data_IF_380151175041
#
_entry.id   IF_380151175041
#
_cell.length_a   1.000
_cell.length_b   1.000
_cell.length_c   1.000
_cell.angle_alpha   90.00
_cell.angle_beta   90.00
_cell.angle_gamma   90.00
#
_symmetry.space_group_name_H-M   'P 1'
#
loop_
_entity.id
_entity.type
_entity.pdbx_description
1 polymer ?
#
# COMPACT_ATOMS: atom_id res chain seq x y z
N UNK A 1 -8.82 -9.99 26.15
CA UNK A 1 -8.99 -9.43 24.86
C UNK A 1 -8.42 -9.79 23.95
N UNK A 2 -8.86 -10.43 22.97
CA UNK A 2 -8.74 -11.36 21.58
C UNK A 2 -8.31 -9.91 19.98
N UNK A 3 -6.92 -10.02 19.97
CA UNK A 3 -6.98 -9.63 18.48
C UNK A 3 -6.53 -10.43 17.59
N UNK A 4 -7.46 -10.52 16.41
CA UNK A 4 -6.50 -11.00 15.23
C UNK A 4 -5.79 -10.34 14.22
N UNK A 5 -4.24 -11.07 13.93
CA UNK A 5 -3.45 -10.47 13.52
C UNK A 5 -3.57 -11.22 11.94
N UNK A 6 -4.41 -10.76 10.76
CA UNK A 6 -4.65 -11.36 9.43
C UNK A 6 -3.70 -11.48 8.55
N UNK A 7 -2.69 -12.52 8.63
CA UNK A 7 -1.27 -12.42 7.81
C UNK A 7 -1.60 -13.29 7.04
N UNK A 8 -0.08 -13.54 5.96
CA UNK A 8 0.69 -14.79 5.61
C UNK A 8 1.66 -14.95 6.29
N UNK A 9 2.52 -13.93 6.51
CA UNK A 9 3.95 -13.90 7.15
C UNK A 9 3.31 -15.25 8.07
N UNK A 10 4.58 -15.96 8.42
CA UNK A 10 5.15 -16.64 9.34
C UNK A 10 5.31 -15.78 10.93
N UNK A 11 5.19 -16.63 12.06
CA UNK A 11 5.26 -16.12 13.19
C UNK A 11 6.78 -15.42 13.64
N UNK A 12 7.52 -15.99 12.84
CA UNK A 12 9.23 -16.05 12.88
C UNK A 12 9.72 -15.27 12.32
N UNK A 13 8.42 -14.45 11.18
CA UNK A 13 9.33 -13.05 10.09
C UNK A 13 9.02 -11.91 11.48
N UNK A 14 10.17 -10.88 11.33
CA UNK A 14 10.12 -9.96 11.75
C UNK A 14 9.26 -9.24 12.28
N UNK A 15 8.11 -8.73 11.62
CA UNK A 15 6.91 -7.85 11.88
C UNK A 15 5.73 -8.66 12.68
N UNK A 16 5.87 -9.71 12.08
CA UNK A 16 5.07 -10.76 12.95
C UNK A 16 5.20 -11.05 14.42
N UNK A 17 6.69 -11.17 14.71
CA UNK A 17 7.33 -11.56 15.98
C UNK A 17 6.94 -9.97 16.82
N UNK A 18 7.83 -9.19 16.55
CA UNK A 18 7.28 -7.98 16.74
C UNK A 18 6.16 -7.28 17.21
N UNK A 19 4.97 -7.64 16.38
CA UNK A 19 3.59 -6.87 16.55
C UNK A 19 3.02 -8.30 18.10
N UNK A 20 3.28 -9.52 17.76
CA UNK A 20 3.07 -10.35 18.85
C UNK A 20 3.35 -10.09 20.08
N UNK A 21 4.74 -9.14 20.28
CA UNK A 21 5.47 -9.45 21.49
C UNK A 21 4.58 -7.95 21.74
N UNK A 22 5.00 -7.06 21.32
CA UNK A 22 4.31 -5.68 21.88
C UNK A 22 2.75 -5.69 22.10
N UNK A 23 1.63 -6.91 21.58
CA UNK A 23 0.56 -6.62 21.81
C UNK A 23 0.38 -7.60 23.23
N UNK A 24 1.28 -8.88 23.37
CA UNK A 24 1.65 -8.95 24.88
C UNK A 24 2.62 -8.65 25.71
N UNK A 25 3.19 -7.73 25.59
CA UNK A 25 3.86 -6.19 26.44
C UNK A 25 2.31 -5.65 27.28
N UNK A 26 1.62 -5.23 25.73
CA UNK A 26 0.28 -4.64 26.37
C UNK A 26 -0.89 -5.37 27.36
N UNK A 27 -0.20 -6.49 27.19
CA UNK A 27 -1.90 -7.16 28.14
C UNK A 27 -3.13 -7.80 27.00
N UNK A 28 -2.22 -7.85 25.41
CA UNK A 28 -3.37 -8.03 24.80
C UNK A 28 -2.77 -9.54 23.76
N UNK A 29 -3.96 -10.10 23.69
CA UNK A 29 -3.92 -11.57 23.12
C UNK A 29 -3.95 -11.33 21.54
N UNK A 30 -2.96 -11.51 20.94
CA UNK A 30 -2.98 -11.60 19.58
C UNK A 30 -2.82 -12.72 19.26
N UNK A 31 -3.83 -13.32 18.17
CA UNK A 31 -3.72 -14.48 17.43
C UNK A 31 -3.61 -14.28 15.98
N UNK A 32 -2.40 -14.74 15.74
CA UNK A 32 -2.25 -15.12 13.91
C UNK A 32 -3.02 -15.60 13.34
N UNK A 33 -3.54 -15.61 12.27
CA UNK A 33 -4.38 -16.09 11.75
C UNK A 33 -4.42 -16.20 10.06
N UNK A 34 -3.86 -17.25 8.95
CA UNK A 34 -3.76 -17.25 7.46
C UNK A 34 -5.26 -17.23 7.24
N UNK A 35 -5.08 -15.90 6.32
CA UNK A 35 -6.65 -16.17 5.77
C UNK A 35 -7.52 -16.63 4.52
N UNK A 36 -6.31 -18.19 4.16
CA UNK A 36 -6.75 -19.07 3.40
C UNK A 36 -7.62 -20.23 4.44
N UNK A 37 -7.00 -19.76 5.50
CA UNK A 37 -7.86 -21.10 6.73
C UNK A 37 -8.98 -20.76 7.03
N UNK A 38 -10.13 -19.11 6.88
CA UNK A 38 -11.00 -19.33 7.16
C UNK A 38 -12.83 -19.36 6.24
N UNK A 39 -13.19 -20.01 6.68
CA UNK A 39 -14.45 -20.61 6.13
C UNK A 39 -15.52 -19.45 6.29
N UNK A 40 -16.18 -19.21 5.38
CA UNK A 40 -16.97 -18.27 5.03
C UNK A 40 -18.25 -18.96 5.03
N UNK A 41 -19.42 -18.58 5.68
CA UNK A 41 -20.71 -18.87 5.51
C UNK A 41 -21.53 -17.91 5.47
N UNK A 42 -22.57 -17.16 4.31
CA UNK A 42 -23.29 -16.62 4.28
C UNK A 42 -24.99 -16.69 4.66
N UNK A 43 -25.74 -16.75 6.20
CA UNK A 43 -26.73 -16.92 5.83
C UNK A 43 -27.37 -15.80 6.91
N UNK A 44 -28.50 -15.73 7.80
CA UNK A 44 -28.96 -14.95 8.38
C UNK A 44 -28.16 -14.81 9.71
N UNK A 45 -27.73 -15.27 10.04
CA UNK A 45 -26.78 -15.08 11.69
C UNK A 45 -25.56 -14.69 11.26
N UNK A 46 -25.00 -13.82 10.53
CA UNK A 46 -23.29 -13.00 10.05
C UNK A 46 -22.30 -13.41 11.13
N UNK A 47 -22.80 -13.45 12.60
CA UNK A 47 -21.68 -13.98 13.37
C UNK A 47 -21.15 -14.99 13.62
N UNK A 48 -22.21 -16.13 12.86
CA UNK A 48 -21.92 -17.47 13.35
C UNK A 48 -21.30 -18.41 11.81
N UNK A 49 -21.56 -17.11 10.64
CA UNK A 49 -20.70 -17.73 9.35
C UNK A 49 -19.26 -17.41 9.37
N UNK A 50 -18.74 -17.40 10.23
CA UNK A 50 -16.84 -17.21 9.92
C UNK A 50 -16.73 -18.28 10.80
N UNK A 51 -15.79 -19.30 10.19
CA UNK A 51 -14.68 -20.35 11.11
C UNK A 51 -13.68 -20.51 10.82
N UNK A 52 -12.93 -20.77 11.49
CA UNK A 52 -11.23 -20.75 11.41
C UNK A 52 -10.91 -22.50 11.71
N UNK A 53 -9.67 -22.73 10.41
CA UNK A 53 -9.88 -24.63 9.69
C UNK A 53 -10.58 -25.13 10.23
N UNK A 54 -12.35 -24.79 10.02
CA UNK A 54 -13.48 -25.60 10.34
C UNK A 54 -14.31 -25.80 11.34
N UNK A 55 -13.46 -25.02 12.12
CA UNK A 55 -14.16 -24.76 13.87
C UNK A 55 -14.40 -23.77 13.69
N UNK A 56 -15.77 -23.62 14.91
CA UNK A 56 -16.22 -22.08 15.32
C UNK A 56 -15.41 -21.22 16.18
N UNK A 57 -15.29 -20.39 15.90
CA UNK A 57 -14.66 -19.41 16.77
C UNK A 57 -14.97 -18.35 17.49
N UNK A 58 -14.30 -17.43 18.38
CA UNK A 58 -14.63 -16.39 19.05
C UNK A 58 -13.97 -15.46 18.58
N UNK A 59 -15.27 -14.46 18.10
CA UNK A 59 -15.35 -13.37 17.45
C UNK A 59 -14.25 -12.46 18.33
N UNK A 60 -13.34 -11.73 17.17
CA UNK A 60 -12.22 -10.97 18.49
C UNK A 60 -12.73 -9.28 18.47
N UNK A 61 -11.62 -8.77 19.08
CA UNK A 61 -12.60 -7.36 19.19
C UNK A 61 -11.92 -6.62 17.94
N UNK A 62 -10.53 -6.61 17.34
CA UNK A 62 -10.26 -6.40 16.69
C UNK A 62 -9.87 -6.89 15.39
N UNK A 63 -9.69 -6.58 13.86
CA UNK A 63 -9.14 -7.55 13.03
C UNK A 63 -7.47 -6.56 12.76
N UNK A 64 -6.44 -7.09 13.07
CA UNK A 64 -5.28 -6.08 12.04
C UNK A 64 -5.13 -6.90 10.70
N UNK A 65 -5.33 -6.42 9.61
CA UNK A 65 -4.80 -6.76 8.40
C UNK A 65 -3.80 -6.53 7.85
N UNK A 66 -3.04 -7.27 7.94
CA UNK A 66 -1.21 -7.48 7.35
C UNK A 66 -1.42 -8.15 6.12
N UNK A 67 -2.25 -7.58 5.20
CA UNK A 67 -2.57 -8.12 3.93
C UNK A 67 -1.78 -7.62 2.71
N UNK A 68 -0.84 -7.60 2.56
CA UNK A 68 -0.07 -6.57 1.37
C UNK A 68 -0.17 -6.90 0.33
N UNK A 69 0.73 -7.10 -1.29
CA UNK A 69 0.47 -6.96 -2.25
C UNK A 69 -0.06 -8.57 -2.61
N UNK A 70 -0.94 -8.44 -3.59
CA UNK A 70 -1.21 -9.49 -3.92
C UNK A 70 -2.43 -10.46 -3.19
N UNK A 71 -3.34 -9.27 -2.30
CA UNK A 71 -4.13 -9.94 -1.82
C UNK A 71 -5.36 -10.41 -2.96
N UNK A 72 -6.13 -11.58 -2.22
CA UNK A 72 -6.86 -12.05 -3.61
C UNK A 72 -8.56 -11.83 -3.01
N UNK A 73 -9.16 -11.93 -3.95
CA UNK A 73 -10.79 -11.67 -3.56
C UNK A 73 -11.43 -12.67 -2.74
N UNK A 74 -11.03 -13.75 -2.72
CA UNK A 74 -11.13 -14.41 -0.70
C UNK A 74 -10.78 -13.65 0.14
N UNK A 75 -9.30 -13.47 0.14
CA UNK A 75 -8.71 -12.94 1.68
C UNK A 75 -9.60 -11.65 1.67
N UNK A 76 -10.16 -10.90 1.12
CA UNK A 76 -11.11 -9.72 0.98
C UNK A 76 -12.42 -10.12 1.69
N UNK A 77 -12.99 -11.01 0.86
CA UNK A 77 -13.87 -11.33 1.75
C UNK A 77 -13.63 -11.66 3.10
N UNK A 78 -13.02 -12.51 3.64
CA UNK A 78 -12.58 -12.77 4.91
C UNK A 78 -12.69 -11.15 5.43
N UNK A 79 -11.81 -10.25 5.07
CA UNK A 79 -12.09 -8.50 5.98
C UNK A 79 -13.54 -8.60 6.27
N UNK A 80 -14.09 -8.31 4.77
CA UNK A 80 -15.65 -7.87 4.45
C UNK A 80 -16.90 -8.56 5.56
N UNK A 81 -16.42 -10.26 6.38
CA UNK A 81 -17.14 -10.96 6.75
C UNK A 81 -16.86 -10.11 8.38
N UNK A 82 -15.95 -10.00 8.68
CA UNK A 82 -15.45 -9.81 9.67
C UNK A 82 -16.26 -8.04 10.08
N UNK A 83 -15.92 -7.31 8.86
CA UNK A 83 -17.08 -6.19 9.28
C UNK A 83 -18.18 -6.10 9.04
N UNK A 84 -18.89 -6.58 8.44
CA UNK A 84 -20.36 -6.70 8.29
C UNK A 84 -20.92 -7.79 9.69
N UNK A 85 -20.11 -8.48 10.43
CA UNK A 85 -20.21 -8.81 11.83
C UNK A 85 -19.98 -7.71 12.69
N UNK A 86 -19.92 -6.41 12.34
CA UNK A 86 -19.48 -5.40 13.21
C UNK A 86 -17.87 -5.52 13.77
N UNK A 87 -17.17 -6.59 13.69
CA UNK A 87 -15.72 -6.24 13.85
C UNK A 87 -15.10 -5.32 13.37
N UNK A 88 -14.19 -4.06 13.80
CA UNK A 88 -13.67 -3.46 13.45
C UNK A 88 -12.09 -3.87 12.98
N UNK A 89 -11.65 -3.98 11.32
CA UNK A 89 -10.74 -4.33 10.87
C UNK A 89 -9.92 -3.08 10.41
N UNK A 90 -8.15 -3.02 10.37
CA UNK A 90 -7.74 -1.61 10.62
C UNK A 90 -6.37 -2.76 9.43
N UNK A 91 -6.32 -2.16 8.17
CA UNK A 91 -7.17 -1.37 7.32
C UNK A 91 -8.13 -2.32 6.99
N UNK A 92 -9.76 -1.14 6.57
CA UNK A 92 -10.88 -2.15 6.56
C UNK A 92 -10.75 -2.32 4.83
N UNK A 93 -11.52 -3.38 4.58
CA UNK A 93 -11.67 -3.84 3.01
C UNK A 93 -11.43 -3.14 1.83
N UNK A 94 -12.44 -1.85 1.87
CA UNK A 94 -12.50 -0.75 0.86
C UNK A 94 -11.33 -0.04 0.88
N UNK A 95 -10.87 0.35 2.23
CA UNK A 95 -9.63 0.93 1.62
C UNK A 95 -8.32 0.38 1.27
N UNK A 96 -8.51 -0.90 1.29
CA UNK A 96 -7.60 -2.16 0.99
C UNK A 96 -7.64 -2.15 -0.31
N UNK A 97 -8.79 -2.44 -1.20
CA UNK A 97 -9.13 -2.84 -2.63
C UNK A 97 -8.87 -1.31 -3.38
N UNK A 98 -9.42 -0.02 -2.37
CA UNK A 98 -8.72 1.17 -3.52
C UNK A 98 -7.82 1.67 -3.30
N UNK A 99 -7.15 0.95 -2.70
CA UNK A 99 -5.23 1.68 -2.86
C UNK A 99 -4.88 0.09 -3.61
N UNK A 100 -5.31 -0.86 -4.26
CA UNK A 100 -5.06 -1.77 -5.28
C UNK A 100 -4.81 -1.24 -6.57
N UNK A 101 -5.62 -0.43 -7.13
CA UNK A 101 -6.09 0.11 -8.14
C UNK A 101 -5.33 1.42 -8.19
N UNK A 102 -4.22 1.80 -8.73
CA UNK A 102 -3.14 2.75 -8.98
C UNK A 102 -4.20 3.81 -9.65
N UNK A 103 -4.88 3.99 -10.47
CA UNK A 103 -6.21 4.69 -11.14
C UNK A 103 -6.80 5.11 -10.34
N UNK A 104 -7.85 4.66 -9.55
CA UNK A 104 -8.60 5.07 -8.82
C UNK A 104 -8.22 5.64 -7.37
N UNK A 105 -6.96 4.94 -7.13
CA UNK A 105 -6.00 6.42 -6.29
C UNK A 105 -5.90 7.52 -6.61
N UNK A 106 -5.14 7.75 -7.79
CA UNK A 106 -4.78 9.17 -8.74
C UNK A 106 -5.98 9.60 -8.49
N UNK A 107 -7.56 9.35 -8.65
CA UNK A 107 -8.15 10.04 -8.85
C UNK A 107 -8.91 10.59 -7.98
N UNK A 108 -8.74 9.89 -7.03
CA UNK A 108 -9.37 10.48 -5.00
C UNK A 108 -8.23 11.18 -4.82
N UNK A 109 -7.21 11.56 -5.00
CA UNK A 109 -6.43 12.04 -4.38
C UNK A 109 -6.44 13.43 -5.28
N UNK A 110 -6.41 13.29 -6.60
CA UNK A 110 -6.83 14.54 -7.27
C UNK A 110 -8.03 15.28 -7.04
N UNK A 111 -8.82 14.55 -6.95
CA UNK A 111 -10.25 15.04 -6.16
C UNK A 111 -9.91 15.50 -5.03
N UNK A 112 -9.14 15.27 -3.90
CA UNK A 112 -9.11 15.59 -2.78
C UNK A 112 -7.60 17.18 -3.15
N UNK A 113 -7.46 17.12 -4.46
CA UNK A 113 -6.26 18.54 -4.60
C UNK A 113 -5.08 18.47 -3.78
N UNK A 114 -4.81 17.15 -3.82
CA UNK A 114 -3.32 15.86 -3.34
C UNK A 114 -2.55 16.42 -4.72
N UNK A 115 -1.36 16.84 -4.86
CA UNK A 115 -0.32 16.62 -6.16
C UNK A 115 0.03 15.67 -5.99
N UNK A 116 -0.01 14.98 -7.40
CA UNK A 116 -0.01 13.74 -7.86
C UNK A 116 0.59 13.68 -9.18
N UNK A 117 1.33 13.07 -9.92
CA UNK A 117 2.04 13.18 -10.97
C UNK A 117 0.95 13.13 -12.09
N UNK A 118 1.16 14.01 -13.15
CA UNK A 118 -0.07 13.34 -14.13
C UNK A 118 -0.20 12.15 -14.70
N UNK A 119 -1.43 11.49 -14.81
CA UNK A 119 -1.72 10.35 -14.99
C UNK A 119 -2.84 9.68 -15.59
N UNK A 120 -2.11 9.00 -16.85
CA UNK A 120 -3.12 8.58 -17.92
C UNK A 120 -3.53 7.54 -18.00
N UNK A 121 -4.64 6.92 -18.05
CA UNK A 121 -4.91 5.59 -18.24
C UNK A 121 -5.19 4.98 -20.13
N UNK A 122 -4.28 4.22 -20.36
CA UNK A 122 -4.41 3.90 -21.73
C UNK A 122 -5.11 2.45 -22.20
N UNK A 123 -5.38 2.00 -23.21
CA UNK A 123 -5.93 1.00 -23.82
C UNK A 123 -5.38 0.52 -25.26
N UNK A 124 -4.63 -0.47 -25.66
CA UNK A 124 -4.61 -0.68 -27.04
C UNK A 124 -5.62 -0.65 -28.18
N UNK A 125 -5.37 -0.25 -29.19
CA UNK A 125 -4.60 0.62 -29.76
C UNK A 125 -4.49 1.93 -29.56
N UNK A 126 -3.15 2.11 -29.00
CA UNK A 126 -3.06 3.76 -28.20
C UNK A 126 -2.21 4.71 -29.22
N UNK A 127 -3.27 6.30 -29.13
CA UNK A 127 -2.60 7.27 -30.09
C UNK A 127 -1.53 7.71 -28.93
N UNK A 128 -0.76 7.48 -29.78
CA UNK A 128 0.77 7.77 -29.19
C UNK A 128 0.53 9.52 -29.15
N UNK A 129 0.01 10.46 -30.19
CA UNK A 129 0.46 12.30 -30.34
C UNK A 129 -0.87 12.28 -28.78
N UNK A 130 -1.10 11.40 -28.66
CA UNK A 130 -2.13 11.57 -27.12
C UNK A 130 -1.40 11.58 -25.57
N UNK A 131 -0.72 10.90 -25.65
CA UNK A 131 0.26 10.35 -24.86
C UNK A 131 1.40 11.67 -24.56
N UNK A 132 1.68 12.08 -26.08
CA UNK A 132 3.24 12.85 -25.80
C UNK A 132 2.18 14.30 -25.38
N UNK A 133 0.67 14.78 -25.60
CA UNK A 133 0.50 15.83 -25.31
C UNK A 133 0.56 15.88 -23.84
N UNK A 134 -0.33 14.99 -23.65
CA UNK A 134 -1.18 15.44 -21.90
C UNK A 134 0.33 14.81 -20.87
N UNK A 135 1.29 14.04 -21.30
CA UNK A 135 2.33 13.49 -20.38
C UNK A 135 3.82 14.02 -20.73
N UNK A 136 3.71 13.60 -22.12
CA UNK A 136 5.43 13.83 -22.62
C UNK A 136 6.19 12.90 -22.11
N UNK A 137 7.32 13.10 -22.67
CA UNK A 137 8.68 11.79 -22.16
C UNK A 137 9.53 12.83 -21.71
N UNK A 138 10.39 12.38 -21.07
CA UNK A 138 10.23 10.66 -20.40
C UNK A 138 9.21 10.48 -19.50
N UNK A 139 8.36 9.57 -19.76
CA UNK A 139 7.42 8.89 -18.76
C UNK A 139 7.18 7.35 -18.32
N UNK A 140 6.94 6.87 -17.47
CA UNK A 140 6.89 5.64 -16.84
C UNK A 140 5.63 5.57 -16.91
N UNK A 141 5.19 3.72 -17.88
CA UNK A 141 4.68 3.23 -17.60
C UNK A 141 4.10 1.82 -17.03
N UNK A 142 3.33 1.87 -16.52
CA UNK A 142 2.79 0.89 -15.07
C UNK A 142 1.83 -0.12 -14.93
N UNK A 143 1.48 -1.08 -14.90
CA UNK A 143 -0.35 -2.23 -15.16
C UNK A 143 -0.49 -1.67 -13.70
N UNK A 144 -2.40 -1.35 -13.87
CA UNK A 144 -3.04 -1.10 -13.07
C UNK A 144 -2.69 -1.55 -11.62
N UNK A 145 -2.77 -3.03 -11.43
CA UNK A 145 -2.66 -3.88 -10.39
C UNK A 145 -1.36 -4.44 -10.42
N UNK A 146 -0.45 -4.22 -9.35
CA UNK A 146 0.88 -4.88 -9.68
C UNK A 146 1.63 -4.09 -8.27
N UNK A 147 2.42 -4.66 -7.74
CA UNK A 147 3.15 -4.35 -6.95
C UNK A 147 4.85 -4.64 -6.84
N UNK A 148 5.76 -3.82 -5.85
CA UNK A 148 7.02 -4.26 -5.73
C UNK A 148 8.06 -3.92 -7.12
N UNK A 149 7.29 -2.86 -7.71
CA UNK A 149 7.51 -2.34 -8.87
C UNK A 149 7.54 -3.22 -10.18
N UNK A 150 6.83 -4.41 -9.87
CA UNK A 150 6.77 -5.27 -11.08
C UNK A 150 6.09 -4.61 -12.12
N UNK A 151 6.26 -4.92 -13.65
CA UNK A 151 5.11 -4.55 -14.65
C UNK A 151 5.20 -2.42 -14.27
N UNK A 152 6.51 -1.91 -13.84
CA UNK A 152 6.93 -0.76 -13.94
C UNK A 152 7.92 -0.30 -15.02
N UNK A 153 7.93 0.17 -16.28
CA UNK A 153 9.21 0.77 -17.24
C UNK A 153 8.87 2.20 -17.25
N UNK A 154 10.46 2.64 -17.49
CA UNK A 154 10.99 3.85 -17.69
C UNK A 154 11.10 4.17 -19.59
N UNK A 155 10.00 4.57 -20.05
CA UNK A 155 10.26 5.37 -21.64
C UNK A 155 10.92 6.58 -21.60
N UNK A 156 12.06 6.79 -22.06
CA UNK A 156 12.86 8.02 -22.12
C UNK A 156 12.33 8.87 -23.01
N UNK A 157 11.97 7.77 -24.32
CA UNK A 157 11.50 8.23 -25.66
C UNK A 157 10.21 7.72 -25.89
N UNK A 158 9.91 8.41 -27.21
CA UNK A 158 8.24 8.28 -27.91
C UNK A 158 8.55 6.62 -28.52
N UNK A 159 10.00 6.37 -28.92
CA UNK A 159 10.65 5.62 -29.91
C UNK A 159 10.33 4.35 -28.32
N UNK A 160 10.67 4.29 -27.51
CA UNK A 160 10.96 3.09 -26.46
C UNK A 160 9.37 2.90 -25.69
N UNK A 161 8.50 3.69 -25.74
CA UNK A 161 7.11 3.89 -25.80
C UNK A 161 6.48 3.08 -26.58
N UNK A 162 6.49 3.41 -27.88
CA UNK A 162 5.83 2.55 -29.05
C UNK A 162 6.10 1.15 -28.95
N UNK A 163 8.21 0.81 -28.81
CA UNK A 163 8.29 -0.59 -28.52
C UNK A 163 7.49 -1.72 -27.56
N UNK A 164 6.99 -1.06 -26.54
CA UNK A 164 6.74 -1.29 -25.79
C UNK A 164 5.53 -1.76 -25.46
N UNK A 165 4.83 -0.77 -26.38
CA UNK A 165 2.81 -0.63 -26.45
C UNK A 165 2.80 -2.13 -27.75
N UNK A 166 3.74 -2.19 -28.51
CA UNK A 166 3.87 -3.23 -29.85
C UNK A 166 4.02 -4.60 -29.20
N UNK A 167 5.29 -4.19 -27.84
CA UNK A 167 5.39 -5.80 -27.60
C UNK A 167 3.99 -6.44 -26.72
N UNK A 168 3.84 -5.45 -25.74
CA UNK A 168 2.25 -5.49 -25.13
C UNK A 168 1.37 -6.71 -25.69
N UNK A 169 0.83 -5.39 -27.02
CA UNK A 169 -0.25 -5.84 -27.59
C UNK A 169 0.30 -7.30 -28.96
N UNK A 170 0.89 -7.80 -28.75
CA UNK A 170 1.71 -8.85 -29.62
C UNK A 170 1.26 -10.34 -28.36
N UNK A 171 1.90 -9.76 -27.42
CA UNK A 171 1.37 -10.97 -26.25
C UNK A 171 -0.51 -10.96 -25.91
N UNK A 172 -1.19 -10.28 -26.88
CA UNK A 172 -2.37 -10.92 -26.98
C UNK A 172 -3.17 -10.46 -25.05
N UNK A 173 -2.24 -9.47 -24.63
CA UNK A 173 -2.60 -9.18 -23.01
C UNK A 173 -3.12 -7.91 -23.19
N UNK A 174 -4.83 -7.73 -22.81
CA UNK A 174 -5.21 -6.38 -22.71
C UNK A 174 -5.25 -5.85 -21.28
N UNK A 175 -4.45 -5.86 -20.85
CA UNK A 175 -3.84 -5.57 -19.71
C UNK A 175 -4.07 -3.80 -19.97
N UNK A 176 -4.87 -3.44 -18.46
CA UNK A 176 -4.73 -2.05 -18.39
C UNK A 176 -3.89 -1.47 -17.80
N UNK A 177 -3.44 -0.13 -18.60
CA UNK A 177 -2.10 0.02 -17.84
C UNK A 177 -2.16 2.08 -17.64
N UNK A 178 -1.54 2.50 -17.10
CA UNK A 178 -1.52 3.75 -16.55
C UNK A 178 0.01 4.17 -17.40
N UNK A 179 -0.25 5.21 -18.12
CA UNK A 179 1.25 6.16 -18.43
C UNK A 179 1.05 7.30 -17.60
N UNK A 180 2.35 7.74 -16.95
CA UNK A 180 2.26 8.73 -15.67
C UNK A 180 3.46 9.45 -16.16
N UNK A 181 3.89 10.69 -15.55
CA UNK A 181 4.73 11.75 -15.68
C UNK A 181 6.07 11.21 -14.71
N UNK A 182 6.92 11.19 -15.80
CA UNK A 182 8.28 10.77 -14.69
C UNK A 182 8.57 12.27 -13.87
N UNK A 183 9.10 12.28 -12.89
CA UNK A 183 9.68 12.96 -12.10
C UNK A 183 10.90 12.49 -11.93
N UNK A 184 11.89 13.56 -12.82
CA UNK A 184 13.63 13.13 -12.67
C UNK A 184 14.64 13.93 -11.94
N UNK A 185 13.55 15.14 -11.53
CA UNK A 185 14.87 15.82 -10.25
C UNK A 185 15.67 14.68 -9.36
N UNK A 186 15.09 13.74 -9.04
CA UNK A 186 16.07 12.96 -8.02
C UNK A 186 15.81 11.12 -8.00
N UNK A 187 16.29 10.73 -9.81
CA UNK A 187 16.31 9.02 -10.28
C UNK A 187 16.30 8.30 -8.93
N UNK A 188 15.83 7.52 -9.11
CA UNK A 188 16.11 5.96 -8.26
C UNK A 188 16.08 6.65 -6.51
N UNK A 189 15.09 7.64 -6.44
CA UNK A 189 15.22 8.06 -4.77
C UNK A 189 13.56 8.63 -4.52
N UNK A 190 12.81 8.40 -3.58
CA UNK A 190 11.79 8.56 -3.31
C UNK A 190 11.76 8.64 -1.45
N UNK A 191 10.38 9.19 -1.13
CA UNK A 191 10.51 9.31 0.84
C UNK A 191 9.30 8.29 0.90
N UNK A 192 9.39 7.42 1.58
CA UNK A 192 8.56 6.47 2.11
C UNK A 192 8.04 7.00 3.48
N UNK A 193 6.46 7.73 4.06
CA UNK A 193 6.43 7.83 4.81
C UNK A 193 5.36 7.48 5.56
N UNK A 194 5.44 6.87 6.79
CA UNK A 194 4.23 6.46 7.68
C UNK A 194 3.71 7.16 8.52
N UNK A 195 2.14 6.45 8.28
CA UNK A 195 1.11 7.22 8.62
C UNK A 195 0.63 6.08 9.49
N UNK A 196 -0.18 6.29 11.15
CA UNK A 196 -0.82 5.30 11.64
C UNK A 196 -2.00 6.45 12.72
N UNK A 197 -2.99 5.95 12.50
CA UNK A 197 -4.08 6.93 13.24
C UNK A 197 -4.33 8.17 12.96
N UNK A 198 -3.79 8.48 11.77
CA UNK A 198 -4.11 10.02 11.04
C UNK A 198 -2.80 10.73 11.56
N UNK A 199 -1.60 10.34 12.08
CA UNK A 199 -0.65 10.78 12.65
C UNK A 199 0.52 10.28 11.58
N UNK A 200 1.60 11.08 11.39
CA UNK A 200 2.86 10.62 10.64
C UNK A 200 3.64 10.76 11.75
N UNK A 201 4.07 9.12 11.47
CA UNK A 201 5.47 8.89 12.64
C UNK A 201 7.01 9.26 12.20
N UNK A 202 6.98 9.20 10.61
CA UNK A 202 8.12 9.50 10.61
C UNK A 202 8.27 9.54 8.81
N UNK A 203 9.05 9.49 8.42
CA UNK A 203 10.20 9.81 6.50
C UNK A 203 11.04 8.85 6.39
N UNK A 204 11.19 8.38 5.87
CA UNK A 204 12.08 7.26 5.12
C UNK A 204 12.65 7.57 3.82
N UNK A 205 14.07 8.61 4.11
CA UNK A 205 14.39 8.65 2.17
C UNK A 205 15.04 7.04 1.79
N UNK A 206 14.27 6.34 0.52
CA UNK A 206 14.88 5.29 0.19
C UNK A 206 15.41 5.44 -1.08
N UNK A 207 16.90 4.99 -1.60
CA UNK A 207 17.47 5.24 -2.54
C UNK A 207 17.65 3.68 -3.21
N UNK A 208 17.29 4.10 -4.38
CA UNK A 208 17.47 2.68 -5.25
C UNK A 208 19.03 1.96 -5.13
N UNK A 209 19.08 1.12 -6.15
CA UNK A 209 20.92 0.33 -6.42
C UNK A 209 21.39 1.17 -7.83
N UNK A 210 22.50 1.17 -7.69
CA UNK A 210 22.87 2.02 -9.05
C UNK A 210 22.55 1.05 -10.65
N UNK A 211 21.92 2.56 -11.11
CA UNK A 211 21.20 1.74 -12.60
C UNK A 211 19.39 1.87 -12.28
N UNK A 212 19.00 1.44 -11.31
CA UNK A 212 17.38 1.10 -11.00
C UNK A 212 17.04 2.96 -10.87
N UNK A 213 15.97 2.80 -11.47
CA UNK A 213 15.06 3.91 -11.12
C UNK A 213 13.78 3.84 -9.85
N UNK A 214 13.60 2.56 -9.27
CA UNK A 214 12.84 2.26 -8.20
C UNK A 214 13.58 1.96 -7.22
N UNK A 215 13.53 2.93 -5.90
CA UNK A 215 13.98 3.05 -4.67
C UNK A 215 13.49 1.84 -3.84
N UNK A 216 12.93 0.55 -4.14
CA UNK A 216 12.57 -0.13 -3.51
C UNK A 216 13.75 -0.92 -2.63
N UNK A 217 13.26 -0.76 -1.37
CA UNK A 217 14.50 -1.82 -0.46
C UNK A 217 14.27 -2.92 -0.27
N UNK A 218 13.57 -3.68 -0.69
CA UNK A 218 13.45 -5.36 -1.27
C UNK A 218 13.76 -5.37 -2.42
N UNK A 219 14.48 -4.67 -2.98
CA UNK A 219 15.48 -4.94 -4.46
C UNK A 219 16.77 -4.69 -4.19
N UNK A 220 17.16 -4.59 -2.83
CA UNK A 220 18.30 -3.79 -2.53
C UNK A 220 18.72 -2.53 -2.59
N UNK A 221 17.70 -2.06 -2.47
CA UNK A 221 17.87 -0.61 -2.04
C UNK A 221 18.41 0.25 -0.74
N UNK A 222 18.57 1.24 -0.04
CA UNK A 222 19.13 1.65 0.49
C UNK A 222 18.29 2.55 1.55
N UNK A 223 17.85 3.20 2.75
CA UNK A 223 17.26 3.66 3.33
C UNK A 223 18.05 5.00 4.76
N UNK A 224 17.41 5.69 5.18
CA UNK A 224 18.04 6.97 5.57
C UNK A 224 16.59 7.62 6.39
N UNK A 225 16.59 8.07 7.47
CA UNK A 225 15.83 9.14 8.25
C UNK A 225 16.05 10.39 7.64
N UNK A 226 14.88 10.69 7.27
CA UNK A 226 14.32 11.92 6.28
C UNK A 226 13.43 13.17 7.17
N UNK A 227 14.18 14.44 7.49
CA UNK A 227 13.14 15.33 8.31
C UNK A 227 11.75 15.37 7.70
N UNK A 228 11.15 15.20 9.17
CA UNK A 228 9.80 15.95 8.91
C UNK A 228 9.57 17.16 8.04
N UNK A 229 8.72 17.75 6.96
CA UNK A 229 8.46 18.91 6.67
C UNK A 229 7.32 19.24 7.13
N UNK A 230 6.30 20.39 7.10
CA UNK A 230 5.36 20.56 7.56
C UNK A 230 4.29 20.00 5.74
N UNK A 231 4.79 20.14 4.85
CA UNK A 231 4.47 19.81 3.64
C UNK A 231 4.43 18.18 3.53
N UNK A 232 5.50 17.41 3.87
CA UNK A 232 5.57 16.20 3.95
C UNK A 232 4.12 15.39 4.90
N UNK A 233 4.76 16.24 6.22
CA UNK A 233 3.23 16.24 6.78
C UNK A 233 1.75 16.10 6.26
N UNK A 234 1.57 17.35 5.75
CA UNK A 234 0.08 17.65 5.18
C UNK A 234 -0.26 16.31 4.10
N UNK A 235 0.75 16.06 3.23
CA UNK A 235 0.60 15.40 2.32
C UNK A 235 0.50 13.64 2.66
N UNK A 236 1.13 13.58 3.41
CA UNK A 236 1.44 11.90 3.96
C UNK A 236 -0.15 11.50 4.60
N UNK A 237 -0.76 12.60 5.53
CA UNK A 237 -2.34 12.61 6.53
C UNK A 237 -3.14 12.95 5.70
N UNK A 238 -2.93 13.58 4.88
CA UNK A 238 -4.28 14.16 3.83
C UNK A 238 -4.14 12.77 2.98
N UNK A 239 -3.16 12.34 2.31
CA UNK A 239 -3.57 11.07 1.45
C UNK A 239 -3.92 10.03 2.37
N UNK A 240 -3.78 9.74 3.51
CA UNK A 240 -4.08 8.48 3.75
C UNK A 240 -5.37 9.01 4.72
N UNK A 241 -5.88 10.34 4.99
CA UNK A 241 -7.05 10.77 5.39
C UNK A 241 -8.40 10.33 4.09
N UNK A 242 -7.80 10.87 2.78
CA UNK A 242 -8.83 11.05 1.25
C UNK A 242 -8.80 9.72 0.88
N UNK A 243 -7.82 8.40 1.11
CA UNK A 243 -7.96 7.34 0.68
C UNK A 243 -8.60 6.19 2.14
N UNK A 244 -8.88 6.98 3.59
CA UNK A 244 -9.81 6.24 4.76
C UNK A 244 -8.58 5.00 5.23
N UNK A 245 -7.29 5.22 5.18
CA UNK A 245 -6.54 4.35 5.60
C UNK A 245 -5.97 4.90 7.15
N UNK A 246 -6.47 4.03 8.30
CA UNK A 246 -6.03 4.10 8.94
C UNK A 246 -4.15 3.92 9.16
N UNK A 247 -3.77 2.76 8.62
CA UNK A 247 -2.08 2.57 9.03
C UNK A 247 -2.03 2.61 7.23
N UNK A 248 -1.16 3.95 6.85
CA UNK A 248 -0.17 3.89 5.32
C UNK A 248 1.06 3.96 5.64
N UNK A 249 1.53 3.46 4.16
CA UNK A 249 2.82 4.00 3.85
C UNK A 249 2.93 4.75 2.42
N UNK A 250 2.84 6.25 2.79
CA UNK A 250 3.16 6.75 1.60
C UNK A 250 4.09 6.98 1.09
N UNK A 251 3.95 7.05 -0.48
CA UNK A 251 5.14 7.17 -1.27
C UNK A 251 5.32 8.58 -1.65
N UNK A 252 6.31 9.56 -1.64
CA UNK A 252 6.60 10.80 -2.46
C UNK A 252 7.81 10.68 -3.05
N UNK A 253 7.62 11.60 -4.43
CA UNK A 253 8.37 11.76 -5.34
C UNK A 253 8.77 13.27 -4.97
N UNK A 254 10.50 13.50 -5.08
CA UNK A 254 11.00 14.59 -5.27
C UNK A 254 10.14 15.25 -6.36
N UNK A 255 10.14 16.70 -6.48
CA UNK A 255 9.50 17.43 -7.76
C UNK A 255 10.31 19.01 -7.63
N UNK A 256 10.61 19.84 -8.85
CA UNK A 256 11.26 20.99 -8.59
C UNK A 256 10.56 21.89 -7.45
N UNK A 257 9.41 21.75 -7.17
CA UNK A 257 8.48 22.47 -6.36
C UNK A 257 8.11 22.14 -5.10
N UNK A 258 8.41 20.60 -4.66
CA UNK A 258 8.17 20.08 -3.32
C UNK A 258 8.41 18.70 -3.53
N UNK A 259 6.73 18.12 -2.83
CA UNK A 259 6.70 16.69 -3.10
C UNK A 259 5.07 16.35 -4.07
N UNK A 260 5.15 15.39 -4.78
CA UNK A 260 4.15 14.71 -5.30
C UNK A 260 3.99 13.44 -4.69
N UNK A 261 2.27 12.58 -4.21
CA UNK A 261 2.34 11.61 -4.08
C UNK A 261 2.15 10.96 -5.52
N UNK A 262 3.24 9.40 -5.09
CA UNK A 262 3.66 8.12 -5.78
C UNK A 262 1.99 7.47 -5.97
N UNK A 263 2.52 7.33 -4.77
CA UNK A 263 1.18 5.68 -4.07
C UNK A 263 1.18 5.74 -3.17
N UNK A 264 -0.05 4.93 -2.06
CA UNK A 264 -0.19 4.58 -1.20
C UNK A 264 -0.49 3.34 -1.01
N UNK A 265 0.49 2.59 0.69
CA UNK A 265 -0.12 1.17 0.45
C UNK A 265 -0.67 0.63 1.82
N UNK A 266 -1.90 -0.15 1.70
CA UNK A 266 -2.42 -0.36 2.98
C UNK A 266 -1.57 -1.14 4.03
N UNK A 267 -0.10 -1.71 3.94
CA UNK A 267 -0.07 -2.56 4.29
C UNK A 267 1.53 -2.40 4.01
N UNK A 268 2.08 -1.45 4.92
CA UNK A 268 3.62 -1.11 4.67
C UNK A 268 4.21 -1.72 5.67
N UNK A 269 5.39 -2.31 4.49
CA UNK A 269 6.82 -2.93 5.63
C UNK A 269 6.85 -1.93 6.61
N UNK A 270 7.44 -2.57 7.92
CA UNK A 270 7.59 -1.63 8.92
C UNK A 270 9.49 -1.81 9.28
N UNK A 271 9.98 -3.64 9.08
CA UNK A 271 11.20 -3.74 8.84
C UNK A 271 12.53 -2.37 8.98
N UNK A 272 12.31 -1.66 7.42
CA UNK A 272 13.10 -0.86 7.16
C UNK A 272 12.99 0.33 8.37
N UNK A 273 12.07 0.81 8.53
CA UNK A 273 11.39 1.63 8.89
C UNK A 273 12.32 2.15 10.47
N UNK A 274 12.13 0.89 11.25
CA UNK A 274 12.82 0.53 12.49
C UNK A 274 13.74 0.70 12.40
N UNK A 275 14.74 -0.15 11.45
CA UNK A 275 15.74 -0.03 11.29
C UNK A 275 16.53 1.43 10.86
N UNK A 276 16.15 2.27 10.22
CA UNK A 276 16.78 3.55 9.33
C UNK A 276 16.51 4.98 9.96
N UNK A 277 14.98 4.69 10.84
CA UNK A 277 14.29 5.86 11.38
C UNK A 277 14.36 5.60 13.21
N UNK A 278 14.84 4.62 13.67
CA UNK A 278 14.54 4.52 15.05
C UNK A 278 13.63 4.33 16.27
N UNK A 279 12.20 4.12 14.92
CA UNK A 279 10.63 4.46 15.68
C UNK A 279 10.52 3.20 15.79
N UNK A 280 10.25 2.63 17.02
CA UNK A 280 9.60 1.90 17.17
C UNK A 280 7.59 0.99 16.49
N UNK A 281 7.48 0.70 15.21
CA UNK A 281 6.65 1.03 14.89
C UNK A 281 5.31 0.02 15.38
N UNK A 282 6.13 -0.95 15.51
CA UNK A 282 5.14 -2.34 15.99
C UNK A 282 4.59 -1.99 17.66
N UNK A 283 5.04 -1.04 18.47
CA UNK A 283 4.39 -0.40 19.64
C UNK A 283 3.35 0.84 19.22
N UNK A 284 3.80 1.30 18.16
CA UNK A 284 2.87 2.62 17.90
C UNK A 284 1.55 2.00 17.37
N UNK A 285 1.75 0.95 16.27
CA UNK A 285 0.29 0.15 16.08
C UNK A 285 -0.37 -0.57 17.08
N UNK A 286 0.25 -1.12 17.91
CA UNK A 286 -0.65 -1.64 19.03
C UNK A 286 -1.15 -0.76 20.22
N UNK A 287 -0.08 0.45 20.24
CA UNK A 287 -1.17 1.36 21.01
C UNK A 287 -2.68 2.00 20.60
N UNK A 288 -2.38 1.80 18.96
CA UNK A 288 -3.54 2.56 17.90
C UNK A 288 -4.77 1.46 18.02
N UNK A 289 -3.94 0.02 17.92
CA UNK A 289 -5.06 -1.29 17.90
C UNK A 289 -5.87 -0.75 19.40
N UNK A 290 -4.90 -0.54 20.80
CA UNK A 290 -5.72 -0.99 21.66
C UNK A 290 -6.63 0.66 21.94
N UNK A 291 -6.41 1.58 21.19
CA UNK A 291 -7.19 2.70 21.57
C UNK A 291 -8.37 2.35 20.91
N UNK A 292 -8.37 1.29 19.73
CA UNK A 292 -9.53 1.25 18.78
C UNK A 292 -10.25 0.47 19.52
N UNK A 293 -10.13 -0.48 20.47
CA UNK A 293 -11.05 -2.06 21.22
C UNK A 293 -11.53 -1.01 22.23
N UNK A 294 -10.82 -0.34 23.18
CA UNK A 294 -11.60 1.02 24.36
C UNK A 294 -12.98 1.17 23.94
#
# INVERSE_FOLDING_TARGET
MTVIILTKLDRNEYESTRLVNSFADKGITARMCHPDDFDIIVDRDIHKGIKYQGQDMELPKLVLVRLGAGILPFQLAVVRHFEQAGIPCINGSLPIETVKDKLRTSQILSRAGIAIPNTMMVRLPIDDGLVEKNIGFPCVVKVVTGSYGEGVYLCEKKRDYKKLMEFIDNLGNKKTMIVQEYLGDHPGEDLRVLVIGGKVIGAMKRTAPEGDFRANITNGGTGENYPLTEEIEYLARETARALNLDIAGVDLLFDHRGFRVCEANSNPGFSGFEKYCSVDVADIITEYVKFRIQ
#
